data_IF_292730076892
#
_entry.id   IF_292730076892
#
_cell.length_a   1.000
_cell.length_b   1.000
_cell.length_c   1.000
_cell.angle_alpha   90.00
_cell.angle_beta   90.00
_cell.angle_gamma   90.00
#
_symmetry.space_group_name_H-M   'P 1'
#
loop_
_entity.id
_entity.type
_entity.pdbx_description
1 polymer ?
#
# COMPACT_ATOMS: atom_id res chain seq x y z
N UNK A 1 -2.92 7.21 -17.44
CA UNK A 1 -1.59 6.83 -15.87
C UNK A 1 -2.21 5.40 -14.78
N UNK A 2 -2.67 5.18 -14.46
CA UNK A 2 -3.05 4.36 -13.13
C UNK A 2 -3.15 2.77 -14.10
N UNK A 3 -3.87 2.81 -15.17
CA UNK A 3 -3.70 1.69 -15.78
C UNK A 3 -1.91 1.16 -16.48
N UNK A 4 -1.28 2.45 -16.55
CA UNK A 4 0.19 2.17 -17.04
C UNK A 4 0.87 1.27 -15.42
N UNK A 5 0.13 1.86 -14.83
CA UNK A 5 1.00 1.87 -13.45
C UNK A 5 0.81 0.62 -12.82
N UNK A 6 -0.40 0.33 -13.10
CA UNK A 6 -0.77 -1.42 -12.82
C UNK A 6 -0.36 -2.15 -13.63
N UNK A 7 -0.17 -2.35 -14.64
CA UNK A 7 0.51 -3.22 -15.56
C UNK A 7 2.25 -3.18 -15.21
N UNK A 8 2.69 -2.26 -14.77
CA UNK A 8 3.99 -2.26 -14.28
C UNK A 8 4.35 -2.99 -13.41
N UNK A 9 3.39 -2.62 -11.97
CA UNK A 9 3.27 -3.69 -11.27
C UNK A 9 3.38 -5.35 -11.08
N UNK A 10 2.51 -5.26 -12.73
CA UNK A 10 1.89 -6.61 -12.90
C UNK A 10 3.34 -7.28 -13.19
N UNK A 11 3.61 -6.85 -14.02
CA UNK A 11 5.21 -6.68 -14.49
C UNK A 11 6.48 -6.89 -13.75
N UNK A 12 6.38 -6.09 -12.54
CA UNK A 12 7.39 -6.16 -11.72
C UNK A 12 7.33 -7.30 -10.69
N UNK A 13 6.07 -7.33 -10.09
CA UNK A 13 5.52 -8.23 -9.07
C UNK A 13 5.00 -9.42 -9.66
N UNK A 14 4.45 -9.74 -10.53
CA UNK A 14 3.32 -10.82 -10.90
C UNK A 14 2.28 -10.74 -10.38
N UNK A 15 2.13 -11.85 -9.98
CA UNK A 15 0.16 -11.72 -9.40
C UNK A 15 0.54 -12.01 -7.92
N UNK A 16 1.31 -11.67 -7.00
CA UNK A 16 1.18 -11.56 -6.20
C UNK A 16 0.38 -10.19 -5.33
N UNK A 17 -0.40 -11.04 -4.02
CA UNK A 17 -1.18 -10.26 -3.00
C UNK A 17 -0.59 -8.58 -3.30
N UNK A 18 -1.40 -7.62 -3.09
CA UNK A 18 -0.63 -6.07 -3.09
C UNK A 18 -1.67 -5.27 -1.77
N UNK A 19 -0.80 -5.00 -1.03
CA UNK A 19 -1.50 -3.75 0.12
C UNK A 19 -1.81 -2.47 -0.03
N UNK A 20 -2.41 -1.76 -0.45
CA UNK A 20 -2.29 -0.17 -0.59
C UNK A 20 -2.18 0.29 0.27
N UNK A 21 -1.66 1.37 1.01
CA UNK A 21 -1.86 2.31 2.09
C UNK A 21 -1.80 3.55 1.81
N UNK A 22 -2.97 4.06 1.91
CA UNK A 22 -2.97 5.35 1.77
C UNK A 22 -3.26 6.81 3.05
N UNK A 23 -3.59 7.54 2.93
CA UNK A 23 -4.07 8.65 3.90
C UNK A 23 -5.44 9.01 3.20
N UNK A 24 -6.23 9.52 4.45
CA UNK A 24 -8.03 10.04 4.07
C UNK A 24 -7.70 11.19 3.08
N UNK A 25 -6.77 12.02 2.65
CA UNK A 25 -6.62 13.27 1.45
C UNK A 25 -6.90 11.93 -0.07
N UNK A 26 -5.75 11.45 0.04
CA UNK A 26 -5.04 11.35 -1.20
C UNK A 26 -5.82 9.36 -1.55
N UNK A 27 -6.07 8.82 -0.76
CA UNK A 27 -7.45 7.61 -0.99
C UNK A 27 -8.29 7.57 -1.55
N UNK A 28 -9.08 8.44 -1.26
CA UNK A 28 -10.25 8.83 -2.36
C UNK A 28 -10.41 8.85 -4.15
N UNK A 29 -9.08 9.46 -4.33
CA UNK A 29 -8.81 9.92 -5.41
C UNK A 29 -8.07 9.24 -6.64
N UNK A 30 -6.63 8.19 -5.70
CA UNK A 30 -5.28 7.62 -5.99
C UNK A 30 -5.50 6.44 -5.73
N UNK A 31 -5.58 6.17 -4.82
CA UNK A 31 -5.80 4.67 -4.47
C UNK A 31 -7.31 4.06 -4.95
N UNK A 32 -8.20 4.26 -4.66
CA UNK A 32 -9.28 3.63 -5.36
C UNK A 32 -9.23 3.28 -6.78
N UNK A 33 -8.47 4.18 -7.68
CA UNK A 33 -7.90 3.97 -9.24
C UNK A 33 -6.66 3.14 -9.40
N UNK A 34 -6.23 3.09 -8.40
CA UNK A 34 -4.97 2.40 -8.43
C UNK A 34 -5.87 0.40 -8.13
N UNK A 35 -5.74 0.78 -7.42
CA UNK A 35 -6.78 -0.58 -6.60
C UNK A 35 -8.14 -1.11 -7.59
N UNK A 36 -8.79 -0.16 -8.42
CA UNK A 36 -9.76 -0.65 -9.46
C UNK A 36 -9.10 -1.51 -10.43
N UNK A 37 -7.90 -0.75 -10.96
CA UNK A 37 -6.82 -1.48 -12.17
C UNK A 37 -5.96 -1.91 -11.70
N UNK A 38 -5.31 -2.90 -10.81
CA UNK A 38 -4.33 -3.97 -10.37
C UNK A 38 -6.07 -4.87 -10.19
N UNK A 39 -7.64 -4.49 -9.73
CA UNK A 39 -7.94 -5.50 -9.69
C UNK A 39 -8.68 -6.34 -10.79
N UNK A 40 -8.44 -5.44 -12.14
CA UNK A 40 -9.37 -5.56 -13.72
C UNK A 40 -7.78 -6.42 -13.95
N UNK A 41 -6.61 -6.53 -13.38
CA UNK A 41 -5.48 -7.25 -13.88
C UNK A 41 -5.54 -8.70 -13.14
N UNK A 42 -6.63 -8.99 -12.28
CA UNK A 42 -7.01 -10.48 -11.57
C UNK A 42 -5.82 -10.08 -10.03
N UNK A 43 -5.22 -9.16 -9.71
CA UNK A 43 -4.20 -8.92 -8.69
C UNK A 43 -5.39 -8.65 -6.90
N UNK A 44 -4.98 -9.46 -6.05
CA UNK A 44 -5.73 -10.41 -5.01
C UNK A 44 -5.06 -8.76 -4.62
N UNK A 45 -5.62 -7.09 -4.20
CA UNK A 45 -5.47 -6.15 -3.66
C UNK A 45 -6.48 -5.86 -2.62
N UNK A 46 -5.56 -5.29 -1.42
CA UNK A 46 -6.57 -4.34 -0.11
C UNK A 46 -5.90 -3.20 -0.45
N UNK A 47 -6.71 -2.40 0.66
CA UNK A 47 -7.01 -0.85 0.68
C UNK A 47 -6.66 -0.96 2.40
N UNK A 48 -5.66 0.02 2.57
CA UNK A 48 -5.72 0.76 4.37
C UNK A 48 -5.54 1.62 4.03
N UNK A 49 -6.25 2.70 4.76
CA UNK A 49 -6.48 4.10 5.17
C UNK A 49 -6.15 4.60 5.88
N UNK A 50 -4.61 4.85 6.49
CA UNK A 50 -4.83 5.89 7.81
C UNK A 50 -5.68 7.45 7.60
N UNK A 51 -5.82 8.53 8.83
CA UNK A 51 -6.02 9.44 8.91
C UNK A 51 -4.81 10.62 8.34
N UNK A 52 -5.10 11.38 7.80
CA UNK A 52 -4.17 12.69 7.30
C UNK A 52 -3.81 13.45 9.03
N UNK A 53 -2.38 13.84 8.26
CA UNK A 53 -1.68 14.26 9.51
C UNK A 53 -0.35 13.80 10.08
N UNK A 54 0.27 14.23 10.65
CA UNK A 54 1.95 13.83 11.48
C UNK A 54 1.35 13.47 12.54
N UNK A 55 0.34 13.03 13.18
CA UNK A 55 -0.01 11.96 14.48
C UNK A 55 -0.42 10.83 13.75
N UNK A 56 -0.45 10.23 12.60
CA UNK A 56 -0.28 9.20 11.79
C UNK A 56 1.49 8.31 11.93
N UNK A 57 2.45 8.97 12.59
CA UNK A 57 3.50 8.68 12.81
C UNK A 57 3.37 7.83 14.41
N UNK A 58 2.50 7.24 14.49
CA UNK A 58 2.23 6.50 15.54
C UNK A 58 2.28 4.67 15.70
N UNK A 59 3.02 4.13 17.04
CA UNK A 59 3.12 2.95 17.11
C UNK A 59 1.52 2.62 16.99
N UNK A 60 0.33 2.46 17.68
CA UNK A 60 -0.73 2.74 17.51
C UNK A 60 -1.17 2.21 16.53
N UNK A 61 -1.36 2.91 15.35
CA UNK A 61 -1.18 3.09 13.90
C UNK A 61 -0.36 1.70 12.83
N UNK A 62 0.86 1.57 13.11
CA UNK A 62 1.39 0.48 12.93
C UNK A 62 0.96 -0.72 13.33
N UNK A 63 0.26 -0.95 14.83
CA UNK A 63 -0.12 -2.21 14.92
C UNK A 63 -1.45 -2.25 14.30
N UNK A 64 -2.08 -1.77 14.34
CA UNK A 64 -3.52 -1.38 13.40
C UNK A 64 -3.22 -1.66 11.91
N UNK A 65 -2.18 -1.52 10.92
CA UNK A 65 -1.59 -1.51 9.78
C UNK A 65 -1.14 -3.22 9.93
N UNK A 66 -0.60 -3.49 11.15
CA UNK A 66 -0.41 -5.10 11.06
C UNK A 66 -1.32 -6.10 11.77
N UNK A 67 -2.49 -5.66 11.84
CA UNK A 67 -3.86 -6.59 11.96
C UNK A 67 -4.65 -6.29 10.69
N UNK A 68 -4.15 -5.69 9.94
CA UNK A 68 -4.80 -5.65 8.37
C UNK A 68 -4.00 -6.22 7.73
N UNK A 69 -2.89 -6.53 7.79
CA UNK A 69 -1.59 -7.10 7.17
C UNK A 69 -1.85 -8.56 7.28
N UNK A 70 -2.76 -8.98 8.73
CA UNK A 70 -2.71 -10.39 9.02
C UNK A 70 -4.17 -10.68 8.31
N UNK A 71 -5.12 -10.16 8.84
CA UNK A 71 -6.53 -10.30 8.03
C UNK A 71 -6.81 -10.12 6.68
N UNK A 72 -5.62 -9.74 5.69
CA UNK A 72 -5.77 -9.91 4.57
C UNK A 72 -4.98 -11.26 4.26
N UNK A 73 -4.33 -11.77 4.86
CA UNK A 73 -3.62 -12.91 4.79
C UNK A 73 -2.65 -12.85 4.19
N UNK A 74 -1.90 -11.39 4.52
CA UNK A 74 -0.07 -11.15 3.80
C UNK A 74 0.96 -11.63 4.46
N UNK A 75 2.00 -12.41 3.39
CA UNK A 75 2.82 -12.92 3.46
C UNK A 75 3.90 -12.42 3.23
N UNK A 76 5.07 -12.88 3.48
CA UNK A 76 6.13 -12.65 2.99
C UNK A 76 6.81 -11.95 1.70
N UNK A 77 5.84 -12.70 1.04
CA UNK A 77 6.01 -12.72 -0.66
C UNK A 77 5.57 -11.20 -1.04
N UNK A 78 4.46 -11.14 -0.30
CA UNK A 78 3.60 -9.74 -0.94
C UNK A 78 4.26 -8.55 -1.01
N UNK A 79 3.16 -7.50 -1.63
CA UNK A 79 4.14 -6.43 -1.63
C UNK A 79 2.96 -5.17 -0.98
N UNK A 80 3.40 -4.51 -0.52
CA UNK A 80 3.20 -3.43 0.10
C UNK A 80 3.03 -2.47 -0.91
N UNK A 81 2.24 -0.87 -0.95
CA UNK A 81 2.42 -0.07 -1.89
C UNK A 81 1.54 1.13 -1.06
N UNK A 82 2.41 2.22 -0.36
CA UNK A 82 2.65 3.27 -0.68
C UNK A 82 1.59 4.11 -1.49
N UNK A 83 0.71 4.79 -1.32
CA UNK A 83 -0.32 6.22 -2.17
C UNK A 83 -0.33 6.95 -1.44
N UNK A 84 0.42 7.72 -1.04
CA UNK A 84 0.54 8.87 -0.51
C UNK A 84 2.04 9.55 0.11
N UNK A 85 1.67 11.07 0.71
CA UNK A 85 3.01 11.49 1.04
C UNK A 85 3.72 10.98 2.05
N UNK A 86 4.76 11.53 2.65
CA UNK A 86 6.16 11.24 3.17
C UNK A 86 5.91 10.48 4.29
N UNK A 87 4.60 11.27 5.40
CA UNK A 87 4.15 10.07 6.45
C UNK A 87 3.57 8.69 5.96
N UNK A 88 2.64 8.35 4.94
CA UNK A 88 2.00 7.41 4.82
C UNK A 88 3.15 6.06 4.12
N UNK A 89 4.09 6.52 3.32
CA UNK A 89 5.43 6.29 2.77
C UNK A 89 5.94 5.65 3.87
N UNK A 90 6.46 6.46 5.15
CA UNK A 90 7.47 6.06 6.17
C UNK A 90 6.27 4.78 7.04
N UNK A 91 5.20 5.14 7.57
CA UNK A 91 4.58 4.05 7.86
C UNK A 91 4.65 2.55 7.40
N UNK A 92 4.22 2.61 5.75
CA UNK A 92 3.94 1.91 5.15
C UNK A 92 5.19 0.92 4.83
N UNK A 93 6.46 2.13 4.92
CA UNK A 93 7.57 0.94 4.65
C UNK A 93 8.13 0.48 5.75
N UNK A 94 8.12 1.24 6.85
CA UNK A 94 7.98 0.19 7.98
C UNK A 94 7.29 -0.88 8.12
N UNK A 95 6.33 -0.55 8.39
CA UNK A 95 5.51 -1.96 8.54
C UNK A 95 6.20 -3.22 7.59
N UNK A 96 6.78 -2.91 6.39
CA UNK A 96 6.49 -4.21 5.58
C UNK A 96 8.11 -4.58 5.34
N UNK A 97 8.88 -3.07 5.77
CA UNK A 97 10.58 -3.68 6.42
C UNK A 97 10.09 -4.83 7.36
N UNK A 98 9.46 -4.94 8.50
CA UNK A 98 9.18 -5.21 9.88
C UNK A 98 7.86 -6.63 10.02
N UNK A 99 7.27 -6.47 9.00
CA UNK A 99 6.69 -7.72 9.30
C UNK A 99 6.91 -9.04 8.69
N UNK A 100 6.05 -10.07 9.84
CA UNK A 100 7.34 -11.02 9.31
C UNK A 100 8.85 -11.32 9.28
N UNK A 101 9.66 -10.18 9.70
CA UNK A 101 10.96 -10.02 9.58
C UNK A 101 11.33 -9.87 8.24
N UNK A 102 10.76 -9.14 7.16
CA UNK A 102 10.57 -9.00 6.22
C UNK A 102 9.64 -9.45 4.80
N UNK A 103 8.98 -8.60 4.51
CA UNK A 103 8.42 -8.51 3.38
C UNK A 103 8.85 -8.11 2.07
N UNK A 104 8.56 -8.62 0.79
CA UNK A 104 8.86 -8.34 -0.56
C UNK A 104 9.18 -6.85 -0.69
N UNK A 105 9.87 -6.64 -1.77
CA UNK A 105 9.56 -5.24 -2.07
C UNK A 105 9.05 -4.30 -1.30
N UNK A 106 8.88 -2.96 -1.02
CA UNK A 106 7.90 -2.11 -0.54
C UNK A 106 8.46 -1.23 -1.97
N UNK A 107 7.21 -0.67 -2.64
CA UNK A 107 7.18 0.41 -4.00
C UNK A 107 6.99 1.40 -3.11
N UNK A 108 7.16 2.20 -3.31
CA UNK A 108 7.03 4.42 -2.91
C UNK A 108 6.22 4.48 -4.28
N UNK A 109 5.27 4.70 -4.24
CA UNK A 109 4.69 6.04 -4.97
C UNK A 109 4.17 6.98 -4.34
N UNK A 110 5.13 7.99 -4.98
CA UNK A 110 5.05 9.29 -4.59
C UNK A 110 4.01 9.86 -5.77
N UNK A 111 2.83 9.99 -6.02
CA UNK A 111 1.86 10.43 -6.74
C UNK A 111 1.77 12.07 -6.22
N UNK A 112 2.72 12.97 -6.28
CA UNK A 112 2.46 14.03 -6.36
C UNK A 112 1.55 14.30 -7.19
N UNK A 113 0.18 15.02 -6.64
CA UNK A 113 -1.15 16.09 -7.83
C UNK A 113 -0.06 17.37 -8.51
N UNK A 114 -0.28 17.16 -9.37
CA UNK A 114 -0.06 18.13 -10.19
C UNK A 114 -0.33 19.99 -9.64
#
# INVERSE_FOLDING_TARGET
MFQKAAQRIKELFGERKIMLVTDSNVGPVYAEKLFTQLKDLNIETGVYTVPAGENSKSHDLLLKLYDAFARFGLTRRDIVIAVGGGVTGDLAGYAASTWLRGTGPVSYTHLTLP
#
